data_IF_616918570588
#
_entry.id   IF_616918570588
#
_cell.length_a   1.000
_cell.length_b   1.000
_cell.length_c   1.000
_cell.angle_alpha   90.00
_cell.angle_beta   90.00
_cell.angle_gamma   90.00
#
_symmetry.space_group_name_H-M   'P 1'
#
loop_
_entity.id
_entity.type
_entity.pdbx_description
1 polymer ?
#
# COMPACT_ATOMS: atom_id res chain seq x y z
N UNK A 1 -1.51 9.21 -11.09
CA UNK A 1 -0.74 9.44 -9.60
C UNK A 1 -0.60 8.69 -8.60
N UNK A 2 0.54 8.35 -7.66
CA UNK A 2 0.31 7.09 -7.61
C UNK A 2 -0.90 7.25 -5.91
N UNK A 3 -1.26 8.07 -6.06
CA UNK A 3 -2.31 7.82 -5.05
C UNK A 3 -3.21 7.41 -5.39
N UNK A 4 -4.12 7.45 -6.83
CA UNK A 4 -5.11 7.10 -7.47
C UNK A 4 -5.02 5.42 -7.24
N UNK A 5 -3.78 4.39 -7.38
CA UNK A 5 -3.82 2.79 -7.43
C UNK A 5 -3.91 2.68 -6.09
N UNK A 6 -3.54 3.71 -4.96
CA UNK A 6 -3.87 2.82 -3.81
C UNK A 6 -5.16 3.02 -3.48
N UNK A 7 -6.40 3.89 -4.03
CA UNK A 7 -7.63 4.41 -3.73
C UNK A 7 -8.49 2.90 -4.52
N UNK A 8 -8.04 2.81 -5.86
CA UNK A 8 -8.65 1.96 -6.62
C UNK A 8 -8.08 0.25 -6.34
N UNK A 9 -7.01 0.05 -5.50
CA UNK A 9 -6.62 -1.46 -5.13
C UNK A 9 -7.61 -1.90 -4.13
N UNK A 10 -7.80 -0.35 -2.89
CA UNK A 10 -8.33 -0.51 -1.41
C UNK A 10 -10.27 -1.09 -2.52
N UNK A 11 -10.49 0.01 -3.30
CA UNK A 11 -11.88 -0.33 -4.01
C UNK A 11 -12.08 -2.07 -4.63
N UNK A 12 -11.03 -2.59 -5.25
CA UNK A 12 -11.00 -3.36 -5.21
C UNK A 12 -10.96 -4.56 -4.09
N UNK A 13 -10.33 -4.64 -3.10
CA UNK A 13 -10.30 -5.08 -1.76
C UNK A 13 -12.28 -5.11 -1.33
N UNK A 14 -12.37 -3.97 -1.06
CA UNK A 14 -13.57 -3.79 -0.87
C UNK A 14 -15.09 -4.41 -1.10
N UNK A 15 -14.82 -4.71 -3.05
CA UNK A 15 -15.82 -5.73 -3.65
C UNK A 15 -15.35 -6.97 -3.07
N UNK A 16 -14.37 -7.07 -3.46
CA UNK A 16 -13.87 -8.52 -3.47
C UNK A 16 -14.50 -9.26 -1.73
N UNK A 17 -14.90 -8.71 -1.26
CA UNK A 17 -14.94 -8.84 0.70
C UNK A 17 -16.45 -8.56 0.45
N UNK A 18 -17.14 -8.12 -1.23
CA UNK A 18 -18.68 -7.47 -0.48
C UNK A 18 -18.74 -6.44 0.43
N UNK A 19 -18.28 -5.22 -0.08
CA UNK A 19 -18.38 -3.97 0.93
C UNK A 19 -18.24 -3.03 0.32
N UNK A 20 -20.03 -2.75 -0.27
CA UNK A 20 -20.27 -1.38 -1.43
C UNK A 20 -20.96 -0.81 -0.43
N UNK A 21 -20.96 0.52 -1.14
CA UNK A 21 -21.87 1.99 -0.56
C UNK A 21 -21.18 3.27 -0.54
N UNK A 22 -21.11 3.78 0.33
CA UNK A 22 -20.29 5.39 0.47
C UNK A 22 -19.14 4.73 1.25
N UNK A 23 -18.31 5.88 1.33
CA UNK A 23 -17.16 5.20 1.54
C UNK A 23 -16.86 5.11 3.81
N UNK A 24 -17.98 5.96 4.04
CA UNK A 24 -18.40 5.59 5.50
C UNK A 24 -18.84 4.13 5.49
N UNK A 25 -19.78 3.54 4.86
CA UNK A 25 -20.42 2.09 4.92
C UNK A 25 -19.23 1.18 4.60
N UNK A 26 -18.65 1.61 3.54
CA UNK A 26 -17.81 0.17 3.16
C UNK A 26 -16.78 0.34 4.11
N UNK A 27 -16.20 1.75 4.83
CA UNK A 27 -14.78 1.31 5.84
C UNK A 27 -15.59 0.62 7.30
N UNK A 28 -17.45 1.15 7.57
CA UNK A 28 -17.35 -0.09 8.71
C UNK A 28 -18.02 -1.39 8.52
N UNK A 29 -18.02 -1.30 7.30
CA UNK A 29 -18.18 -2.93 6.73
C UNK A 29 -16.89 -3.51 6.59
N UNK A 30 -15.68 -3.12 6.58
CA UNK A 30 -14.62 -3.46 6.61
C UNK A 30 -13.60 -3.98 7.57
N UNK A 31 -14.17 -3.00 8.79
CA UNK A 31 -13.83 -3.01 10.08
C UNK A 31 -14.42 -4.30 10.70
N UNK A 32 -15.66 -5.01 9.99
CA UNK A 32 -16.38 -5.96 11.15
C UNK A 32 -15.70 -7.87 10.11
N UNK A 33 -15.38 -7.26 9.29
CA UNK A 33 -14.45 -8.40 8.48
C UNK A 33 -13.82 -9.17 9.34
N UNK A 34 -13.53 -10.17 9.73
CA UNK A 34 -12.17 -11.35 10.03
C UNK A 34 -11.00 -11.35 9.17
N UNK A 35 -9.93 -11.36 9.66
CA UNK A 35 -8.28 -11.12 9.32
C UNK A 35 -8.85 -12.59 7.85
N UNK A 36 -9.01 -13.82 8.14
CA UNK A 36 -9.32 -14.62 7.27
C UNK A 36 -9.75 -14.38 6.12
N UNK A 37 -11.00 -13.39 6.02
CA UNK A 37 -12.02 -12.65 5.26
C UNK A 37 -10.60 -12.22 4.11
N UNK A 38 -9.96 -11.07 4.89
CA UNK A 38 -9.07 -10.48 4.11
C UNK A 38 -7.97 -11.61 3.41
N UNK A 39 -7.00 -12.23 4.10
CA UNK A 39 -6.55 -13.70 3.18
C UNK A 39 -6.89 -14.32 2.10
N UNK A 40 -8.49 -14.45 2.45
CA UNK A 40 -9.16 -15.37 1.28
C UNK A 40 -9.20 -14.19 0.09
N UNK A 41 -9.50 -12.76 0.30
CA UNK A 41 -9.59 -11.70 -0.24
C UNK A 41 -8.63 -11.65 -1.31
N UNK A 42 -7.42 -11.28 -0.83
CA UNK A 42 -5.84 -11.09 -1.12
C UNK A 42 -5.56 -12.68 -2.37
N UNK A 43 -5.93 -13.53 -2.00
CA UNK A 43 -5.94 -15.11 -2.49
C UNK A 43 -6.67 -14.85 -4.11
N UNK A 44 -7.83 -14.14 -4.16
CA UNK A 44 -8.30 -13.91 -5.08
C UNK A 44 -8.45 -12.89 -5.97
N UNK A 45 -7.34 -11.65 -5.56
CA UNK A 45 -7.16 -10.58 -6.02
C UNK A 45 -5.62 -11.17 -6.67
N UNK A 46 -5.32 -11.84 -6.28
CA UNK A 46 -4.07 -12.28 -7.08
C UNK A 46 -2.53 -11.62 -6.41
N UNK A 47 -1.00 -11.29 -6.97
CA UNK A 47 -0.29 -11.27 -6.17
C UNK A 47 -0.40 -9.78 -5.64
N UNK A 48 0.95 -9.61 -4.57
CA UNK A 48 0.29 -8.57 -3.99
C UNK A 48 1.17 -6.91 -4.99
N UNK A 49 1.59 -7.22 -6.38
CA UNK A 49 1.87 -6.55 -7.31
C UNK A 49 2.14 -7.11 -8.68
N UNK A 50 1.82 -6.44 -9.74
CA UNK A 50 1.92 -6.45 -11.23
C UNK A 50 3.22 -5.60 -11.82
N UNK A 51 4.42 -5.09 -10.76
CA UNK A 51 5.19 -4.74 -10.81
C UNK A 51 6.45 -5.48 -10.06
N UNK A 52 7.91 -5.35 -10.78
CA UNK A 52 8.85 -5.56 -10.28
C UNK A 52 8.99 -5.17 -8.62
N UNK A 53 8.62 -3.77 -8.44
CA UNK A 53 9.04 -2.52 -7.45
C UNK A 53 8.16 -2.09 -6.45
N UNK A 54 6.56 -2.52 -6.68
CA UNK A 54 5.52 -2.01 -6.44
C UNK A 54 4.45 -2.73 -5.12
N UNK A 55 3.61 -2.17 -4.51
CA UNK A 55 3.26 -2.88 -3.23
C UNK A 55 1.88 -2.57 -3.58
N UNK A 56 0.67 -3.14 -4.00
CA UNK A 56 -0.46 -3.22 -3.62
C UNK A 56 -1.39 -2.30 -2.52
N UNK A 57 -0.45 -2.18 -1.44
CA UNK A 57 -1.20 -1.11 -0.22
C UNK A 57 0.37 -0.59 0.38
N UNK A 58 0.45 0.73 0.20
CA UNK A 58 1.53 1.68 0.92
C UNK A 58 0.90 2.91 1.33
N UNK A 59 1.31 3.71 2.09
CA UNK A 59 0.80 4.93 2.78
C UNK A 59 0.48 6.02 1.97
N UNK A 60 -0.60 6.80 2.02
CA UNK A 60 -0.87 7.18 1.77
C UNK A 60 -0.47 8.87 1.58
N UNK A 61 -0.04 10.15 0.88
CA UNK A 61 -0.35 11.10 1.49
C UNK A 61 -1.57 11.53 1.27
N UNK A 62 -1.76 11.50 3.02
CA UNK A 62 -3.32 12.38 3.74
C UNK A 62 -3.51 13.31 3.70
N UNK A 63 -2.44 14.41 3.64
CA UNK A 63 -2.42 15.68 4.32
C UNK A 63 -3.22 15.64 5.76
N UNK A 64 -2.95 14.87 6.60
CA UNK A 64 -3.20 14.31 7.72
C UNK A 64 -1.93 14.21 9.15
N UNK A 65 -1.50 12.91 8.39
CA UNK A 65 -0.33 12.53 8.69
C UNK A 65 0.66 12.67 7.90
N UNK A 66 0.97 12.58 6.08
CA UNK A 66 1.67 14.09 6.02
C UNK A 66 1.11 15.15 5.46
N UNK A 67 1.44 15.82 6.10
CA UNK A 67 0.94 17.50 6.10
C UNK A 67 1.13 18.46 4.55
N UNK A 68 2.40 17.77 4.34
CA UNK A 68 2.64 18.54 3.04
C UNK A 68 3.49 17.33 2.42
N UNK A 69 4.36 17.64 1.21
CA UNK A 69 4.72 16.93 0.30
C UNK A 69 6.28 16.19 1.25
N UNK A 70 6.96 15.31 0.57
CA UNK A 70 7.98 13.95 1.60
C UNK A 70 9.27 15.23 1.32
N UNK A 71 9.60 16.01 0.58
CA UNK A 71 10.41 17.25 0.23
C UNK A 71 10.74 18.10 1.26
N UNK A 72 9.16 19.22 1.22
CA UNK A 72 8.98 19.85 2.44
C UNK A 72 9.11 18.93 3.64
N UNK A 73 8.75 18.12 3.98
CA UNK A 73 8.77 17.28 5.26
C UNK A 73 10.21 16.98 5.49
N UNK A 74 10.71 16.41 4.41
CA UNK A 74 12.79 16.33 4.71
C UNK A 74 13.20 17.82 5.01
N UNK A 75 12.93 18.59 4.46
CA UNK A 75 14.05 20.13 4.64
C UNK A 75 13.41 20.10 5.71
N UNK A 76 12.61 20.48 6.66
CA UNK A 76 11.69 20.58 7.75
C UNK A 76 12.18 19.51 9.13
N UNK A 77 12.44 18.46 8.71
CA UNK A 77 12.74 17.31 9.50
C UNK A 77 13.86 18.34 11.13
N UNK A 78 13.32 17.69 12.04
CA UNK A 78 14.15 17.81 12.88
C UNK A 78 15.76 16.93 12.66
N UNK A 79 17.20 17.49 12.89
CA UNK A 79 17.76 16.63 12.56
C UNK A 79 18.08 15.31 14.36
N UNK A 80 18.38 14.76 13.45
CA UNK A 80 18.53 13.35 13.98
C UNK A 80 19.58 12.70 13.83
N UNK A 81 20.79 12.36 14.76
CA UNK A 81 21.71 11.27 14.35
C UNK A 81 20.86 10.26 13.73
N UNK A 82 21.34 9.97 13.07
CA UNK A 82 20.69 8.58 11.99
C UNK A 82 21.75 7.63 10.99
N UNK A 83 21.69 6.25 11.34
CA UNK A 83 23.11 5.81 10.79
C UNK A 83 22.19 4.97 9.60
N UNK A 84 22.44 5.53 8.49
CA UNK A 84 21.51 4.58 7.39
C UNK A 84 22.72 3.71 6.33
N UNK A 85 22.31 2.59 5.98
CA UNK A 85 22.91 1.94 4.88
C UNK A 85 22.16 1.23 3.48
N UNK A 86 22.79 0.81 2.80
CA UNK A 86 22.26 -0.61 2.25
C UNK A 86 23.27 -1.52 1.15
N UNK A 87 22.47 -2.64 1.34
CA UNK A 87 23.45 -3.81 0.85
C UNK A 87 23.67 -3.85 -0.56
N UNK A 88 24.58 -4.67 -0.79
CA UNK A 88 24.99 -4.38 -2.30
C UNK A 88 24.23 -4.91 -3.44
N UNK A 89 23.39 -5.71 -2.63
CA UNK A 89 22.25 -6.81 -3.61
C UNK A 89 20.62 -6.94 -3.32
N UNK A 90 20.60 -5.49 -3.13
CA UNK A 90 18.69 -5.07 -2.14
C UNK A 90 18.10 -5.44 -3.16
N UNK A 91 18.46 -5.31 -4.74
CA UNK A 91 17.37 -5.49 -5.57
C UNK A 91 17.53 -7.14 -6.38
N UNK A 92 18.09 -7.77 -5.55
CA UNK A 92 18.73 -9.53 -6.06
C UNK A 92 17.43 -9.98 -5.71
N UNK A 93 16.14 -9.82 -4.12
CA UNK A 93 15.14 -10.18 -4.21
C UNK A 93 14.32 -9.81 -5.34
N UNK A 94 13.78 -8.68 -5.57
CA UNK A 94 12.65 -8.34 -6.73
C UNK A 94 12.76 -8.55 -8.16
N UNK A 95 14.26 -9.15 -8.55
CA UNK A 95 14.40 -9.52 -10.11
C UNK A 95 14.51 -11.08 -9.42
N UNK A 96 14.86 -11.55 -8.85
CA UNK A 96 14.48 -13.09 -8.33
C UNK A 96 13.21 -13.72 -8.25
N UNK A 97 12.05 -13.08 -7.70
CA UNK A 97 11.03 -13.45 -8.30
C UNK A 97 10.24 -13.35 -9.21
N UNK A 98 9.85 -14.13 -10.18
CA UNK A 98 9.59 -14.70 -11.52
C UNK A 98 7.82 -14.12 -11.58
N UNK A 99 8.27 -12.76 -12.19
CA UNK A 99 7.10 -12.26 -12.92
C UNK A 99 7.13 -12.73 -14.27
N UNK A 100 6.00 -13.94 -14.88
CA UNK A 100 6.18 -14.13 -15.92
C UNK A 100 5.50 -13.01 -16.79
N UNK A 101 6.19 -12.44 -18.18
CA UNK A 101 5.37 -11.17 -18.31
C UNK A 101 4.83 -11.95 -19.49
#
# INVERSE_FOLDING_TARGET
MLYDRVVNESLLLASEMGCDGTSAEVRDCMKRKDVDDFYGAYERIGPVTDRIVDRRFYPLLDGLFFPSSLEELAKKAPKKPTLAGLTDMEGGFLISSKVNF
#
